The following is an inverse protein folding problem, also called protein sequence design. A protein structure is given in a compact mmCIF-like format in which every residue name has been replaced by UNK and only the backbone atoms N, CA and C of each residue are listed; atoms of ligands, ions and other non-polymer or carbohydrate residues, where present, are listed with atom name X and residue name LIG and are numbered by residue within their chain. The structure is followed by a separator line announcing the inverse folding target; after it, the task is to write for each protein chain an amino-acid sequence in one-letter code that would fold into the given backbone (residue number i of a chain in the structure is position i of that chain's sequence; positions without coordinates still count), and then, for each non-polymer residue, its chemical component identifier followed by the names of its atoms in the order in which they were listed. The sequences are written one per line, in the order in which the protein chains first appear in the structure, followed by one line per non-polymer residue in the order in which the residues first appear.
data_IF_630080434503
#
_entry.id   IF_630080434503
#
_cell.length_a   1.000
_cell.length_b   1.000
_cell.length_c   1.000
_cell.angle_alpha   90.00
_cell.angle_beta   90.00
_cell.angle_gamma   90.00
#
_symmetry.space_group_name_H-M   'P 1'
#
loop_
_entity.id
_entity.type
_entity.pdbx_description
1 polymer ?
#
# COMPACT_ATOMS: atom_id res chain seq x y z
N UNK A 1 18.34 21.50 4.11
CA UNK A 1 17.71 20.28 5.04
C UNK A 1 17.22 20.67 5.97
N UNK A 2 15.54 20.88 5.54
CA UNK A 2 14.71 21.64 6.18
C UNK A 2 13.63 21.01 5.08
N UNK A 3 11.95 20.54 5.71
CA UNK A 3 11.87 20.79 7.33
C UNK A 3 10.86 19.28 7.16
N UNK A 4 10.39 18.79 8.47
CA UNK A 4 9.47 18.12 8.73
C UNK A 4 9.00 18.09 10.16
N UNK A 5 9.03 19.39 11.07
CA UNK A 5 8.45 19.56 12.12
C UNK A 5 6.72 19.61 11.64
N UNK A 6 6.31 18.63 12.59
CA UNK A 6 4.78 18.27 12.65
C UNK A 6 4.74 18.46 14.11
N UNK A 7 4.50 19.30 14.38
CA UNK A 7 3.81 20.25 15.91
C UNK A 7 2.75 20.05 16.21
N UNK A 8 2.22 18.44 17.03
CA UNK A 8 0.92 18.49 17.06
C UNK A 8 1.23 19.12 18.51
N UNK A 9 0.94 20.37 18.50
CA UNK A 9 0.31 20.81 20.36
C UNK A 9 -0.30 20.47 20.94
N UNK A 10 -0.26 20.25 22.41
CA UNK A 10 -0.34 19.67 23.48
C UNK A 10 -1.44 20.32 23.75
N UNK A 11 -2.84 20.13 23.02
CA UNK A 11 -3.99 20.45 23.70
C UNK A 11 -4.52 19.84 24.38
N UNK A 12 -4.22 20.15 25.77
CA UNK A 12 -4.73 20.13 27.20
C UNK A 12 -5.87 19.25 27.40
N UNK A 13 -5.76 18.10 27.82
CA UNK A 13 -7.12 17.13 27.94
C UNK A 13 -7.12 17.14 29.57
N UNK A 14 -7.93 17.53 30.03
CA UNK A 14 -8.24 18.02 31.31
C UNK A 14 -8.91 16.54 31.65
N UNK A 15 -8.61 16.07 32.77
CA UNK A 15 -9.21 14.81 32.88
C UNK A 15 -10.25 14.65 34.16
N UNK A 16 -11.33 14.69 33.50
CA UNK A 16 -12.74 14.73 34.28
C UNK A 16 -12.88 13.16 34.22
N UNK A 17 -12.73 12.56 34.54
CA UNK A 17 -12.80 10.77 35.19
C UNK A 17 -11.99 9.62 35.14
N UNK A 18 -11.64 8.84 35.98
CA UNK A 18 -10.66 8.24 36.44
C UNK A 18 -11.04 6.71 35.98
N UNK A 19 -12.27 6.29 35.46
CA UNK A 19 -12.36 5.20 34.90
C UNK A 19 -12.27 4.93 33.83
N UNK A 20 -11.48 6.12 32.78
CA UNK A 20 -11.23 5.87 31.51
C UNK A 20 -10.22 5.18 31.28
N UNK A 21 -8.61 5.50 32.36
CA UNK A 21 -6.99 5.62 32.18
C UNK A 21 -7.04 4.00 31.91
N UNK A 22 -7.59 3.00 32.33
CA UNK A 22 -7.22 1.39 32.32
C UNK A 22 -7.81 1.09 30.74
N UNK A 23 -8.82 1.38 30.06
CA UNK A 23 -9.65 1.28 28.86
C UNK A 23 -8.18 1.87 27.36
N UNK A 24 -7.78 3.32 27.83
CA UNK A 24 -6.81 4.40 27.02
C UNK A 24 -5.34 3.53 26.70
N UNK A 25 -4.91 2.60 27.68
CA UNK A 25 -3.98 1.97 27.58
C UNK A 25 -4.13 0.52 26.22
N UNK A 26 -5.14 -0.34 26.75
CA UNK A 26 -5.17 -1.10 25.76
C UNK A 26 -5.80 -1.05 24.38
N UNK A 27 -6.09 0.08 23.70
CA UNK A 27 -6.40 0.74 22.82
C UNK A 27 -5.29 0.99 22.00
N UNK A 28 -4.13 1.70 22.43
CA UNK A 28 -3.33 1.81 21.86
C UNK A 28 -2.70 0.48 21.89
N UNK A 29 -2.20 -0.75 22.39
CA UNK A 29 -1.90 -1.92 21.98
C UNK A 29 -2.79 -2.68 20.48
N UNK A 30 -3.89 -2.23 20.43
CA UNK A 30 -4.90 -2.62 19.33
C UNK A 30 -4.57 -2.00 18.36
N UNK A 31 -3.98 -0.92 18.06
CA UNK A 31 -3.26 -0.40 17.27
C UNK A 31 -2.33 -0.38 16.68
N UNK A 32 -1.57 -1.00 17.07
CA UNK A 32 0.22 -1.66 16.58
C UNK A 32 -0.03 -2.46 15.58
N UNK A 33 -1.16 -3.29 15.92
CA UNK A 33 -1.04 -4.72 14.99
C UNK A 33 -1.83 -4.94 13.73
N UNK A 34 -2.58 -3.71 13.39
CA UNK A 34 -3.02 -3.03 11.23
C UNK A 34 -1.70 -3.02 10.95
N UNK A 35 -1.26 -4.11 10.52
CA UNK A 35 -0.30 -3.34 9.20
C UNK A 35 -1.75 -3.11 7.86
N UNK A 36 -1.28 -1.52 7.74
CA UNK A 36 -2.18 -1.38 6.34
C UNK A 36 -1.42 -1.55 4.78
N UNK A 37 -2.03 -1.50 3.89
CA UNK A 37 -1.89 -1.97 3.08
C UNK A 37 -0.30 -0.78 2.33
N UNK A 38 0.01 -1.61 1.47
CA UNK A 38 1.42 -0.43 1.19
C UNK A 38 0.99 0.77 0.23
N UNK A 39 1.91 1.83 -0.50
CA UNK A 39 1.50 2.59 -1.16
C UNK A 39 1.13 2.04 -2.17
N UNK A 40 0.30 2.79 -2.72
CA UNK A 40 -0.44 2.45 -4.07
C UNK A 40 -1.37 1.13 -4.32
N UNK A 41 -1.57 0.66 -2.59
CA UNK A 41 -2.39 -0.73 -2.62
C UNK A 41 -4.02 -0.11 -1.88
N UNK A 42 -4.83 -0.72 -2.18
CA UNK A 42 -5.96 -0.64 -1.38
C UNK A 42 -6.66 -2.10 -0.80
N UNK A 43 -6.79 -2.18 0.23
CA UNK A 43 -7.71 -3.73 0.73
C UNK A 43 -9.18 -3.80 0.00
N UNK A 44 -9.06 -5.11 -0.25
CA UNK A 44 -10.27 -5.48 -1.07
C UNK A 44 -10.74 -6.78 -0.18
N UNK A 45 -11.85 -7.34 0.03
CA UNK A 45 -12.65 -8.38 0.70
C UNK A 45 -12.20 -9.62 -1.09
N UNK A 46 -12.22 -9.41 -1.82
CA UNK A 46 -12.39 -10.29 -3.12
C UNK A 46 -11.61 -9.74 -4.25
N UNK A 47 -10.16 -9.72 -3.71
CA UNK A 47 -8.89 -9.73 -5.23
C UNK A 47 -8.62 -10.47 -5.64
N UNK A 48 -8.31 -10.82 -7.25
CA UNK A 48 -7.90 -11.55 -7.75
C UNK A 48 -6.49 -11.95 -7.25
N UNK A 49 -5.76 -13.07 -7.47
CA UNK A 49 -4.83 -13.32 -7.48
C UNK A 49 -3.68 -13.42 -8.22
N UNK A 50 -3.78 -13.12 -9.63
CA UNK A 50 -3.26 -12.49 -10.96
C UNK A 50 -3.85 -11.41 -11.39
N UNK A 51 -2.86 -10.90 -10.33
CA UNK A 51 -2.45 -9.40 -10.83
C UNK A 51 -1.88 -8.97 -12.09
N UNK A 52 -2.42 -7.46 -12.66
CA UNK A 52 -1.51 -6.93 -13.75
C UNK A 52 -0.27 -6.55 -13.61
N UNK A 53 1.20 -6.99 -14.50
CA UNK A 53 2.68 -6.81 -13.65
C UNK A 53 2.58 -5.60 -14.62
N UNK A 54 4.05 -5.26 -14.32
CA UNK A 54 5.06 -4.11 -15.32
C UNK A 54 5.26 -5.02 -16.75
N UNK A 55 5.64 -6.45 -17.01
CA UNK A 55 5.68 -7.21 -17.84
C UNK A 55 4.68 -7.45 -18.94
N UNK A 56 3.33 -7.58 -17.73
CA UNK A 56 2.32 -7.54 -18.85
C UNK A 56 2.00 -6.39 -19.68
N UNK A 57 2.11 -5.65 -18.87
CA UNK A 57 2.32 -3.93 -19.73
C UNK A 57 2.82 -3.74 -20.71
N UNK A 58 4.17 -4.28 -20.67
CA UNK A 58 5.05 -3.83 -21.72
C UNK A 58 5.18 -5.29 -23.04
N UNK A 59 4.23 -5.98 -22.82
CA UNK A 59 3.83 -7.30 -23.63
C UNK A 59 2.37 -7.01 -24.59
N UNK A 60 2.03 -5.83 -23.81
CA UNK A 60 0.84 -5.42 -24.64
C UNK A 60 0.07 -6.38 -23.96
N UNK A 61 -0.21 -7.36 -23.11
CA UNK A 61 -0.82 -8.16 -22.46
C UNK A 61 -2.16 -7.86 -21.98
N UNK A 62 -3.54 -7.76 -22.34
CA UNK A 62 -4.26 -7.24 -22.04
C UNK A 62 -5.50 -7.72 -21.10
N UNK A 63 -5.36 -9.23 -21.66
CA UNK A 63 -6.23 -10.42 -20.62
C UNK A 63 -5.15 -11.32 -19.75
N UNK A 64 -5.34 -11.52 -18.81
CA UNK A 64 -4.51 -12.14 -17.64
C UNK A 64 -5.72 -13.93 -17.43
N UNK A 65 -5.29 -14.90 -18.04
CA UNK A 65 -6.14 -15.81 -17.70
C UNK A 65 -6.36 -16.02 -16.06
N UNK A 66 -7.24 -15.64 -15.21
CA UNK A 66 -7.47 -16.22 -13.96
C UNK A 66 -8.51 -17.17 -13.75
N UNK A 67 -8.34 -17.71 -12.82
CA UNK A 67 -9.94 -18.44 -11.92
C UNK A 67 -10.58 -17.46 -11.40
N UNK A 68 -12.04 -17.85 -11.19
CA UNK A 68 -13.03 -17.00 -10.48
C UNK A 68 -12.44 -17.34 -9.35
N UNK A 69 -11.40 -17.60 -8.48
CA UNK A 69 -11.18 -17.66 -6.85
C UNK A 69 -11.08 -16.09 -6.86
N UNK A 70 -11.31 -15.68 -5.86
CA UNK A 70 -11.07 -14.03 -5.21
C UNK A 70 -9.96 -14.77 -3.41
N UNK A 71 -9.44 -13.67 -3.50
CA UNK A 71 -8.77 -13.44 -1.66
C UNK A 71 -8.88 -12.26 -1.31
N UNK A 72 -9.10 -12.21 -0.04
CA UNK A 72 -9.26 -10.80 1.03
C UNK A 72 -7.98 -10.56 1.76
N UNK A 73 -7.26 -8.89 1.22
CA UNK A 73 -6.19 -8.73 1.11
C UNK A 73 -5.93 -7.46 0.41
N UNK A 74 -4.54 -6.96 0.63
CA UNK A 74 -4.46 -5.85 -0.27
C UNK A 74 -3.61 -5.72 -1.81
N UNK A 75 -4.75 -4.67 -2.65
CA UNK A 75 -4.39 -5.33 -4.32
C UNK A 75 -3.71 -4.10 -4.84
N UNK A 76 -2.72 -3.56 -5.70
CA UNK A 76 -2.78 -2.46 -6.92
C UNK A 76 -3.76 -1.72 -6.73
N UNK A 77 -3.85 -0.50 -6.55
CA UNK A 77 -5.13 0.55 -6.73
C UNK A 77 -5.43 0.27 -8.58
N UNK A 78 -6.59 1.16 -8.56
CA UNK A 78 -6.99 0.53 -10.08
C UNK A 78 -6.01 2.17 -10.77
N UNK A 79 -5.01 1.56 -12.27
CA UNK A 79 -4.35 2.52 -13.08
C UNK A 79 -2.79 2.09 -12.14
N UNK A 80 -2.94 1.17 -11.30
CA UNK A 80 -1.35 0.86 -10.76
C UNK A 80 -1.28 -0.82 -10.93
N UNK A 81 0.02 -1.42 -11.53
CA UNK A 81 0.39 -2.96 -11.68
C UNK A 81 1.53 -3.19 -10.63
N UNK A 82 1.69 -4.15 -10.67
CA UNK A 82 2.45 -5.19 -9.89
C UNK A 82 4.07 -5.02 -10.63
N UNK A 83 4.95 -4.30 -9.59
CA UNK A 83 6.55 -4.31 -10.10
C UNK A 83 7.15 -4.90 -8.70
N UNK A 84 7.22 -6.47 -8.57
CA UNK A 84 8.03 -7.00 -7.59
C UNK A 84 7.18 -6.54 -6.03
N UNK A 85 7.56 -6.42 -5.29
CA UNK A 85 7.15 -6.03 -3.79
C UNK A 85 6.00 -4.40 -4.31
N UNK A 86 6.12 -3.54 -4.94
CA UNK A 86 5.46 -2.26 -5.14
C UNK A 86 4.56 -2.38 -6.00
N UNK A 87 3.57 -1.50 -6.02
CA UNK A 87 2.43 -0.69 -6.98
C UNK A 87 2.72 0.36 -7.73
N UNK A 88 2.90 0.10 -8.45
CA UNK A 88 3.52 1.73 -9.76
C UNK A 88 2.64 1.79 -10.72
N UNK A 89 2.62 3.41 -11.68
CA UNK A 89 1.79 3.19 -12.30
C UNK A 89 2.07 2.71 -13.88
N UNK A 90 1.11 2.28 -14.39
CA UNK A 90 1.37 1.61 -15.58
C UNK A 90 2.05 2.17 -16.48
N UNK A 91 2.05 3.42 -17.05
CA UNK A 91 3.04 4.76 -17.57
C UNK A 91 4.20 4.30 -17.18
N UNK A 92 4.67 3.83 -15.82
CA UNK A 92 6.41 3.67 -15.45
C UNK A 92 6.79 2.30 -15.89
N UNK A 93 5.98 2.03 -16.47
CA UNK A 93 6.49 0.28 -16.71
C UNK A 93 7.20 0.30 -17.78
N UNK A 94 6.72 1.70 -18.69
CA UNK A 94 7.18 2.03 -20.27
C UNK A 94 8.36 2.56 -20.16
N UNK A 95 8.74 3.12 -18.95
CA UNK A 95 10.22 4.22 -19.03
C UNK A 95 11.33 3.40 -18.99
N UNK A 96 11.63 1.64 -18.80
CA UNK A 96 12.61 1.10 -19.18
C UNK A 96 13.54 1.53 -20.62
N UNK A 97 13.52 2.81 -20.98
CA UNK A 97 14.51 3.55 -21.86
C UNK A 97 15.57 3.26 -20.71
N UNK A 98 16.60 2.47 -20.40
CA UNK A 98 17.99 2.02 -19.80
C UNK A 98 17.91 1.36 -18.73
N UNK A 99 17.71 0.43 -18.39
CA UNK A 99 18.89 0.02 -18.14
C UNK A 99 19.39 -1.58 -18.78
N UNK A 100 20.14 -0.67 -19.74
CA UNK A 100 20.98 -0.80 -20.69
C UNK A 100 22.56 -0.93 -19.25
N UNK A 101 22.87 -1.92 -18.82
CA UNK A 101 24.09 -2.11 -17.79
C UNK A 101 24.84 -1.76 -19.16
N UNK A 102 25.96 -0.89 -19.37
CA UNK A 102 26.73 -0.96 -20.07
C UNK A 102 27.76 -2.19 -19.30
N UNK A 103 27.41 -3.46 -20.56
CA UNK A 103 28.61 -4.59 -19.90
C UNK A 103 30.06 -3.73 -20.27
N UNK A 104 30.86 -4.10 -19.28
CA UNK A 104 32.40 -3.21 -18.95
C UNK A 104 32.80 -5.01 -18.47
#
# INVERSE_FOLDING_TARGET
MSDHEARIEASSFSFANTKYVFIQYDIALIFIFIEPCDKNEEYTSCGSACHKTCDHVKNGVTVIPCNKKCFAGCVCKNGYVRKGKECVLESECSSNIKEIKPQQ
#
